data_IF_444338944991
#
_entry.id   IF_444338944991
#
_cell.length_a   1.000
_cell.length_b   1.000
_cell.length_c   1.000
_cell.angle_alpha   90.00
_cell.angle_beta   90.00
_cell.angle_gamma   90.00
#
_symmetry.space_group_name_H-M   'P 1'
#
loop_
_entity.id
_entity.type
_entity.pdbx_description
1 polymer ?
#
# COMPACT_ATOMS: atom_id res chain seq x y z
N UNK A 1 -16.54 7.69 -3.66
CA UNK A 1 -17.53 7.45 -3.23
C UNK A 1 -18.49 8.15 -3.78
N UNK A 2 -18.10 9.39 -3.81
CA UNK A 2 -19.67 10.74 -4.26
C UNK A 2 -19.69 10.31 -5.80
N UNK A 3 -19.16 10.55 -6.29
CA UNK A 3 -19.29 10.01 -7.73
C UNK A 3 -19.61 8.41 -8.23
N UNK A 4 -19.22 7.37 -7.28
CA UNK A 4 -20.30 5.98 -7.32
C UNK A 4 -22.19 6.16 -6.96
N UNK A 5 -21.90 6.80 -6.20
CA UNK A 5 -23.51 6.94 -5.30
C UNK A 5 -23.68 8.11 -6.45
N UNK A 6 -23.13 9.10 -7.33
CA UNK A 6 -23.83 9.85 -7.90
C UNK A 6 -24.04 9.38 -9.46
N UNK A 7 -23.43 8.22 -9.70
CA UNK A 7 -23.45 7.05 -10.78
C UNK A 7 -24.95 6.11 -11.13
N UNK A 8 -24.59 5.73 -9.37
CA UNK A 8 -25.81 4.76 -8.91
C UNK A 8 -27.57 5.39 -9.01
N UNK A 9 -27.26 6.69 -8.60
CA UNK A 9 -28.47 7.69 -8.54
C UNK A 9 -28.83 8.19 -9.97
N UNK A 10 -28.26 8.12 -10.75
CA UNK A 10 -28.37 8.38 -11.71
C UNK A 10 -28.69 7.35 -12.52
N UNK A 11 -28.47 6.51 -12.41
CA UNK A 11 -28.75 4.64 -13.35
C UNK A 11 -29.73 4.10 -12.61
N UNK A 12 -30.61 4.17 -11.30
CA UNK A 12 -31.45 4.04 -10.24
C UNK A 12 -32.60 5.30 -11.65
N UNK A 13 -32.53 6.53 -12.09
CA UNK A 13 -33.38 7.26 -12.48
C UNK A 13 -33.86 6.91 -13.73
N UNK A 14 -32.41 6.48 -14.61
CA UNK A 14 -32.72 6.20 -15.87
C UNK A 14 -33.62 4.44 -16.12
N UNK A 15 -33.21 3.66 -14.48
CA UNK A 15 -34.25 2.47 -14.98
C UNK A 15 -35.42 2.92 -14.60
N UNK A 16 -35.75 3.78 -13.77
CA UNK A 16 -37.40 3.91 -13.46
C UNK A 16 -37.80 4.70 -14.81
N UNK A 17 -37.30 5.50 -15.20
CA UNK A 17 -37.57 6.34 -16.88
C UNK A 17 -38.39 4.81 -17.54
N UNK A 18 -36.95 3.83 -17.64
CA UNK A 18 -37.26 2.80 -18.68
C UNK A 18 -38.47 1.41 -18.44
N UNK A 19 -39.15 2.05 -17.53
CA UNK A 19 -40.31 0.72 -17.39
C UNK A 19 -39.45 -0.67 -16.76
N UNK A 20 -38.34 -0.48 -16.48
CA UNK A 20 -37.63 -1.90 -15.94
C UNK A 20 -38.63 -2.41 -15.03
N UNK A 21 -38.82 -4.02 -15.29
CA UNK A 21 -39.39 -5.00 -14.11
C UNK A 21 -38.89 -4.76 -12.94
N UNK A 22 -40.42 -4.46 -11.81
CA UNK A 22 -40.03 -4.52 -10.61
C UNK A 22 -39.32 -5.09 -9.92
N UNK A 23 -38.74 -6.33 -10.40
CA UNK A 23 -37.79 -6.97 -9.78
C UNK A 23 -36.50 -6.64 -9.31
N UNK A 24 -36.13 -5.72 -10.78
CA UNK A 24 -34.88 -5.20 -11.20
C UNK A 24 -34.48 -4.01 -10.57
N UNK A 25 -35.66 -3.37 -10.18
CA UNK A 25 -35.66 -2.36 -9.13
C UNK A 25 -35.10 -2.29 -7.80
N UNK A 26 -35.95 -3.51 -7.01
CA UNK A 26 -35.77 -3.65 -5.58
C UNK A 26 -34.23 -4.58 -5.53
N UNK A 27 -33.55 -5.02 -5.75
CA UNK A 27 -32.20 -5.22 -6.32
C UNK A 27 -31.06 -3.70 -5.90
N UNK A 28 -31.27 -2.71 -6.84
CA UNK A 28 -30.77 -1.37 -7.24
C UNK A 28 -30.80 -0.90 -5.90
N UNK A 29 -32.26 -0.57 -5.89
CA UNK A 29 -32.67 0.27 -4.32
C UNK A 29 -32.23 -0.08 -3.22
N UNK A 30 -31.38 -1.80 -2.77
CA UNK A 30 -31.28 -2.39 -1.59
C UNK A 30 -29.88 -2.20 -1.88
N UNK A 31 -29.08 -2.17 -3.00
CA UNK A 31 -27.46 -2.08 -3.44
C UNK A 31 -27.29 -0.60 -3.20
N UNK A 32 -27.84 0.59 -3.46
CA UNK A 32 -28.11 2.14 -2.87
C UNK A 32 -28.01 2.05 -1.51
N UNK A 33 -28.79 1.36 -0.46
CA UNK A 33 -29.19 1.42 0.73
C UNK A 33 -28.01 1.12 1.42
N UNK A 34 -27.24 0.03 0.79
CA UNK A 34 -25.87 -0.57 1.57
C UNK A 34 -25.34 0.06 0.78
N UNK A 35 -24.34 0.84 -0.36
CA UNK A 35 -23.55 1.69 -0.30
C UNK A 35 -23.31 2.75 0.39
N UNK A 36 -25.12 3.63 0.83
CA UNK A 36 -25.07 5.16 1.47
C UNK A 36 -24.64 4.68 3.08
N UNK A 37 -25.23 3.23 3.70
CA UNK A 37 -24.70 3.17 4.73
C UNK A 37 -23.28 2.73 4.93
N UNK A 38 -22.65 1.73 4.08
CA UNK A 38 -21.16 1.87 4.55
C UNK A 38 -20.72 3.31 4.16
N UNK A 39 -20.89 4.16 3.10
CA UNK A 39 -20.55 5.70 3.29
C UNK A 39 -20.57 6.17 4.18
N UNK A 40 -21.72 6.45 4.86
CA UNK A 40 -21.87 6.81 6.13
C UNK A 40 -20.74 6.57 7.41
N UNK A 41 -21.38 5.20 7.30
CA UNK A 41 -19.87 4.64 8.48
C UNK A 41 -18.56 5.06 8.48
N UNK A 42 -18.14 5.09 7.13
CA UNK A 42 -16.70 5.49 6.82
C UNK A 42 -17.11 7.38 6.79
N UNK A 43 -17.50 8.26 6.51
CA UNK A 43 -17.92 9.62 7.01
C UNK A 43 -17.33 9.48 8.88
N UNK A 44 -18.28 8.70 9.70
CA UNK A 44 -17.73 8.80 10.88
C UNK A 44 -16.62 8.63 11.53
N UNK A 45 -16.44 7.41 10.84
CA UNK A 45 -14.99 7.00 10.60
C UNK A 45 -14.20 8.48 10.51
N UNK A 46 -13.89 9.10 9.96
CA UNK A 46 -13.08 9.79 9.12
C UNK A 46 -13.27 11.36 10.31
N UNK A 47 -14.81 11.66 10.98
CA UNK A 47 -14.95 12.67 11.96
C UNK A 47 -14.27 12.17 13.14
N UNK A 48 -14.12 10.98 13.53
CA UNK A 48 -13.48 10.36 14.61
C UNK A 48 -12.30 10.57 14.90
N UNK A 49 -11.42 9.80 13.36
CA UNK A 49 -9.86 10.05 13.31
C UNK A 49 -9.80 11.77 13.32
N UNK A 50 -10.66 12.95 12.63
CA UNK A 50 -10.32 14.29 12.85
C UNK A 50 -9.98 14.76 13.70
N UNK A 51 -11.50 14.61 14.83
CA UNK A 51 -11.56 14.70 15.97
C UNK A 51 -9.52 14.54 16.50
N UNK A 52 -9.97 13.07 17.01
CA UNK A 52 -8.00 12.81 17.49
C UNK A 52 -7.07 13.59 17.23
N UNK A 53 -6.82 13.57 15.71
CA UNK A 53 -5.60 14.38 15.24
C UNK A 53 -5.59 16.08 15.61
N UNK A 54 -7.06 16.70 16.04
CA UNK A 54 -7.24 18.25 16.08
C UNK A 54 -7.19 18.12 17.71
N UNK A 55 -7.47 17.10 18.40
CA UNK A 55 -6.81 16.81 20.15
C UNK A 55 -5.34 16.74 20.46
N UNK A 56 -4.13 16.04 19.50
CA UNK A 56 -3.37 15.50 19.31
C UNK A 56 -2.51 16.81 18.95
N UNK A 57 -2.71 17.42 18.25
CA UNK A 57 -2.22 19.38 17.49
C UNK A 57 -2.20 19.77 19.00
N UNK A 58 -3.66 20.07 19.01
CA UNK A 58 -3.94 20.90 20.12
C UNK A 58 -3.12 20.58 21.16
N UNK A 59 -2.35 19.63 21.82
CA UNK A 59 -1.84 19.29 23.00
C UNK A 59 -0.12 19.41 22.72
N UNK A 60 -0.06 19.27 21.37
CA UNK A 60 1.61 19.36 20.75
C UNK A 60 1.78 21.51 20.99
N UNK A 61 1.09 21.89 20.23
CA UNK A 61 0.82 23.44 20.59
C UNK A 61 0.94 23.65 21.96
N UNK A 62 0.42 23.57 23.36
CA UNK A 62 -0.05 23.36 24.49
C UNK A 62 1.25 23.66 25.10
N UNK A 63 2.06 21.49 24.79
CA UNK A 63 3.35 21.51 25.49
C UNK A 63 4.66 22.59 24.27
N UNK A 64 4.68 23.40 23.42
CA UNK A 64 5.62 23.69 22.78
C UNK A 64 5.42 25.25 23.27
N UNK A 65 4.08 25.83 23.56
CA UNK A 65 4.26 27.18 24.39
C UNK A 65 4.50 27.05 25.79
N UNK A 66 4.38 25.48 26.19
CA UNK A 66 5.25 25.35 27.65
C UNK A 66 6.84 25.43 27.60
N UNK A 67 7.61 25.01 26.60
CA UNK A 67 8.61 24.32 26.57
C UNK A 67 8.95 26.03 25.92
N UNK A 68 8.90 26.99 25.17
CA UNK A 68 8.79 28.48 24.70
C UNK A 68 8.77 29.12 26.21
N UNK A 69 8.03 29.11 27.27
CA UNK A 69 7.94 29.94 28.55
C UNK A 69 9.64 29.34 29.06
N UNK A 70 9.84 28.34 28.95
CA UNK A 70 11.01 27.42 30.14
C UNK A 70 12.45 28.10 29.74
N UNK A 71 12.60 28.37 28.12
CA UNK A 71 13.68 28.73 27.46
C UNK A 71 13.71 30.56 27.70
N UNK A 72 12.68 30.66 27.78
CA UNK A 72 12.69 32.48 28.29
C UNK A 72 12.99 32.61 29.44
N UNK A 73 12.65 31.22 30.40
CA UNK A 73 13.19 31.57 32.44
C UNK A 73 14.56 31.36 32.10
N UNK A 74 14.83 30.54 31.28
CA UNK A 74 16.57 30.45 31.78
C UNK A 74 17.46 31.40 30.85
N UNK A 75 16.99 31.91 30.03
CA UNK A 75 17.44 33.56 29.12
C UNK A 75 17.46 34.30 30.35
N UNK A 76 16.63 34.69 31.06
CA UNK A 76 16.63 35.69 31.74
C UNK A 76 17.93 35.54 33.74
N UNK A 77 17.60 34.25 33.86
CA UNK A 77 18.60 33.98 34.79
C UNK A 77 20.46 33.97 34.62
N UNK A 78 20.28 34.16 33.52
CA UNK A 78 21.96 34.22 32.80
C UNK A 78 22.43 35.22 32.63
N UNK A 79 21.38 36.28 32.92
CA UNK A 79 21.62 38.15 32.58
C UNK A 79 21.86 38.59 33.98
N UNK A 80 21.70 37.87 34.74
CA UNK A 80 22.11 38.12 36.65
C UNK A 80 23.37 38.06 37.24
N UNK A 81 24.34 37.24 36.53
CA UNK A 81 25.30 37.08 36.81
C UNK A 81 26.78 38.31 37.16
N UNK A 82 26.43 38.96 38.03
CA UNK A 82 27.26 40.09 37.91
C UNK A 82 28.56 39.88 37.65
N UNK A 83 29.13 40.66 36.98
CA UNK A 83 30.47 41.14 36.77
C UNK A 83 31.13 41.45 37.66
N UNK A 84 31.74 40.98 38.81
CA UNK A 84 33.38 40.37 39.42
C UNK A 84 34.07 41.02 38.91
N UNK A 85 34.62 42.26 39.61
CA UNK A 85 35.74 43.37 38.82
C UNK A 85 37.40 43.11 39.24
N UNK A 86 37.50 42.15 38.82
CA UNK A 86 39.21 41.81 39.51
C UNK A 86 39.48 40.80 38.71
N UNK A 87 39.68 40.46 37.57
CA UNK A 87 41.11 39.67 36.75
C UNK A 87 41.80 40.31 35.78
N UNK A 88 43.09 40.40 35.81
CA UNK A 88 44.17 40.94 35.44
C UNK A 88 44.59 39.54 34.36
N UNK A 89 45.07 39.90 33.49
CA UNK A 89 46.31 39.55 32.43
C UNK A 89 46.63 38.44 32.07
N UNK A 90 46.53 37.76 30.64
CA UNK A 90 47.74 37.78 30.16
C UNK A 90 47.38 37.09 28.69
N UNK A 91 47.97 37.04 27.47
CA UNK A 91 46.56 38.10 25.93
C UNK A 91 47.77 36.21 25.85
N UNK A 92 46.75 36.65 23.80
CA UNK A 92 47.34 36.15 22.66
C UNK A 92 46.55 36.30 21.68
N UNK A 93 46.78 37.23 20.34
CA UNK A 93 46.38 37.52 19.50
C UNK A 93 46.31 36.53 18.42
N UNK A 94 45.28 36.59 17.77
CA UNK A 94 44.83 35.89 16.38
C UNK A 94 43.31 36.17 16.22
N UNK A 95 42.75 36.10 15.46
CA UNK A 95 42.53 36.87 14.03
C UNK A 95 41.60 37.15 13.22
N UNK A 96 41.11 37.97 12.65
CA UNK A 96 40.08 38.77 11.69
C UNK A 96 39.41 37.12 10.76
N UNK A 97 38.36 37.29 10.47
CA UNK A 97 37.35 38.22 9.56
C UNK A 97 35.93 38.02 10.31
N UNK A 98 35.19 39.10 10.05
CA UNK A 98 34.13 39.74 10.37
C UNK A 98 33.46 39.10 8.51
N UNK A 99 32.61 39.18 8.24
CA UNK A 99 31.46 39.64 6.94
C UNK A 99 30.09 39.38 7.20
N UNK A 100 29.32 40.46 8.44
CA UNK A 100 27.61 40.49 7.79
C UNK A 100 27.19 41.24 7.48
N UNK A 101 26.76 41.02 6.20
CA UNK A 101 26.37 41.74 5.00
C UNK A 101 24.32 41.54 5.62
N UNK A 102 23.80 42.50 6.46
CA UNK A 102 22.49 42.87 6.59
C UNK A 102 22.17 43.38 5.16
N UNK A 103 21.30 43.29 3.84
CA UNK A 103 20.61 43.44 3.19
C UNK A 103 19.40 43.82 3.53
N UNK A 104 18.86 45.32 3.96
CA UNK A 104 17.63 45.71 3.85
C UNK A 104 17.07 45.43 2.30
N UNK A 105 16.15 44.16 2.19
CA UNK A 105 14.98 44.40 0.74
C UNK A 105 13.67 45.27 1.12
N UNK A 106 13.33 46.28 0.50
CA UNK A 106 12.12 46.22 0.44
C UNK A 106 11.74 45.71 -0.73
N UNK A 107 10.47 45.06 -0.29
CA UNK A 107 9.48 44.20 -0.91
C UNK A 107 8.05 45.07 -1.03
N UNK A 108 7.89 45.41 -2.11
CA UNK A 108 6.70 45.50 -2.81
C UNK A 108 6.05 44.64 -2.87
N UNK A 109 4.42 44.61 -2.61
CA UNK A 109 3.91 43.93 -2.71
C UNK A 109 2.92 43.84 -3.93
N UNK A 110 3.04 43.26 -5.10
CA UNK A 110 1.95 43.27 -6.30
C UNK A 110 1.04 42.58 -5.61
N UNK A 111 -0.63 43.52 -6.09
CA UNK A 111 -1.74 42.57 -5.90
C UNK A 111 -2.38 41.57 -6.62
N UNK A 112 -2.36 40.40 -6.19
CA UNK A 112 -2.59 39.35 -6.63
C UNK A 112 -4.19 39.17 -6.53
N UNK A 113 -4.17 39.21 -8.03
CA UNK A 113 -5.80 38.92 -8.19
C UNK A 113 -5.72 37.39 -8.13
N UNK A 114 -7.19 37.09 -7.71
CA UNK A 114 -7.65 35.93 -7.67
C UNK A 114 -7.40 34.74 -8.52
N UNK A 115 -6.57 33.96 -7.96
CA UNK A 115 -6.49 32.75 -9.29
C UNK A 115 -7.80 31.71 -8.74
N UNK A 116 -8.57 31.19 -9.70
CA UNK A 116 -9.07 30.11 -9.02
C UNK A 116 -8.52 28.95 -8.78
N UNK A 117 -8.70 28.50 -7.77
CA UNK A 117 -7.04 27.42 -7.16
C UNK A 117 -8.07 26.22 -8.14
N UNK A 118 -7.18 25.16 -8.97
CA UNK A 118 -6.98 23.74 -9.52
C UNK A 118 -7.65 23.20 -8.60
N UNK A 119 -9.17 22.72 -9.25
CA UNK A 119 -9.59 21.58 -8.07
C UNK A 119 -8.28 20.69 -7.84
N UNK A 120 -7.66 20.14 -6.96
CA UNK A 120 -7.10 18.66 -6.79
C UNK A 120 -7.68 17.86 -7.55
N UNK A 121 -7.35 17.23 -8.88
CA UNK A 121 -7.36 16.25 -8.77
C UNK A 121 -6.49 15.35 -7.74
N UNK A 122 -7.67 14.18 -7.55
CA UNK A 122 -6.66 13.33 -6.53
C UNK A 122 -5.51 12.47 -7.38
N UNK A 123 -4.88 11.98 -6.86
CA UNK A 123 -3.49 11.60 -8.12
C UNK A 123 -4.24 10.04 -8.00
N UNK A 124 -4.65 9.52 -9.41
CA UNK A 124 -5.39 8.62 -9.91
C UNK A 124 -4.99 7.40 -8.93
N UNK A 125 -3.85 7.04 -8.53
CA UNK A 125 -3.21 6.14 -7.80
C UNK A 125 -4.13 5.78 -6.28
N UNK A 126 -4.65 6.83 -6.11
CA UNK A 126 -5.58 6.34 -4.77
C UNK A 126 -6.47 6.07 -5.04
N UNK A 127 -7.27 6.01 -5.68
CA UNK A 127 -8.79 5.46 -6.33
C UNK A 127 -8.17 3.88 -5.85
N UNK A 128 -6.94 3.17 -6.36
CA UNK A 128 -7.41 1.84 -6.42
C UNK A 128 -6.94 1.25 -5.11
N UNK A 129 -6.28 2.17 -4.10
CA UNK A 129 -6.08 1.65 -2.90
C UNK A 129 -7.58 1.94 -2.46
N UNK A 130 -8.19 2.94 -2.58
CA UNK A 130 -9.77 2.92 -1.56
C UNK A 130 -10.53 1.66 -2.08
N UNK A 131 -10.47 1.38 -3.44
CA UNK A 131 -11.42 0.09 -4.16
C UNK A 131 -10.72 -0.94 -2.97
N UNK A 132 -9.45 -1.35 -3.24
CA UNK A 132 -8.75 -2.44 -2.60
C UNK A 132 -9.63 -2.46 -0.93
N UNK A 133 -9.21 -1.55 -0.50
CA UNK A 133 -9.81 -1.49 0.97
C UNK A 133 -11.16 -1.34 1.29
N UNK A 134 -11.89 -1.11 0.43
CA UNK A 134 -13.58 -1.25 0.19
C UNK A 134 -13.62 -2.86 0.02
N UNK A 135 -13.08 -3.29 -1.18
CA UNK A 135 -13.51 -4.92 -0.94
C UNK A 135 -12.64 -5.82 0.01
N UNK A 136 -11.55 -5.28 0.87
CA UNK A 136 -10.76 -6.19 1.97
C UNK A 136 -11.65 -5.59 3.27
N UNK A 137 -12.44 -4.73 2.89
CA UNK A 137 -13.79 -4.23 4.03
C UNK A 137 -15.25 -5.41 3.78
N UNK A 138 -15.57 -5.05 2.75
CA UNK A 138 -17.31 -5.75 2.44
C UNK A 138 -17.06 -7.08 2.51
N UNK A 139 -15.96 -8.05 2.77
CA UNK A 139 -15.07 -9.55 2.76
C UNK A 139 -14.97 -9.49 4.30
N UNK A 140 -15.19 -8.67 5.20
CA UNK A 140 -15.42 -8.91 6.77
C UNK A 140 -16.50 -8.74 7.10
N UNK A 141 -17.04 -10.35 6.86
CA UNK A 141 -17.80 -10.76 7.74
C UNK A 141 -18.21 -10.18 9.00
N UNK A 142 -19.10 -10.36 9.88
CA UNK A 142 -19.11 -9.90 11.64
C UNK A 142 -18.00 -10.56 12.03
N UNK A 143 -17.43 -12.00 11.56
CA UNK A 143 -16.27 -12.42 12.12
C UNK A 143 -14.84 -11.65 11.25
N UNK A 144 -14.08 -11.09 12.58
CA UNK A 144 -12.76 -10.03 12.19
C UNK A 144 -11.81 -11.43 11.53
N UNK A 145 -11.51 -10.35 10.58
CA UNK A 145 -10.01 -11.07 9.76
C UNK A 145 -9.09 -12.01 10.59
N UNK A 146 -8.41 -13.01 10.30
CA UNK A 146 -7.64 -13.83 11.11
C UNK A 146 -6.33 -13.02 10.72
N UNK A 147 -6.13 -12.75 12.64
CA UNK A 147 -4.86 -12.12 12.44
C UNK A 147 -3.70 -12.12 11.73
N UNK A 148 -3.18 -13.53 10.85
CA UNK A 148 -1.92 -13.20 9.85
C UNK A 148 -2.34 -13.43 8.68
N UNK A 149 -4.02 -12.96 8.22
CA UNK A 149 -4.18 -12.26 7.03
C UNK A 149 -3.83 -10.88 6.94
N UNK A 150 -4.78 -10.37 8.20
CA UNK A 150 -4.29 -8.62 8.58
C UNK A 150 -2.80 -8.03 8.23
N UNK A 151 -2.08 -8.77 9.33
CA UNK A 151 -1.16 -8.68 9.38
C UNK A 151 0.18 -8.74 7.92
N UNK A 152 -0.12 -9.39 7.17
CA UNK A 152 0.31 -10.56 6.10
C UNK A 152 -0.14 -9.48 4.69
N UNK A 153 -1.18 -8.80 4.93
CA UNK A 153 -1.72 -7.84 3.61
C UNK A 153 -1.55 -6.57 4.12
N UNK A 154 -1.28 -6.06 5.38
CA UNK A 154 -1.01 -4.72 5.40
C UNK A 154 0.39 -4.98 5.17
N UNK A 155 1.64 -5.66 5.37
CA UNK A 155 2.69 -5.88 4.96
C UNK A 155 2.76 -5.54 3.07
N UNK A 156 1.92 -6.28 2.59
CA UNK A 156 1.99 -6.18 1.21
C UNK A 156 1.19 -5.17 -0.12
N UNK A 157 0.52 -4.68 0.80
CA UNK A 157 -0.61 -3.38 0.13
C UNK A 157 -0.09 -1.61 0.34
N UNK A 158 1.44 -2.25 -0.17
CA UNK A 158 1.94 -0.96 -0.59
C UNK A 158 1.14 -0.63 -2.14
N UNK A 159 1.30 0.52 -2.49
CA UNK A 159 1.14 1.42 -3.44
C UNK A 159 2.09 0.75 -4.74
N UNK A 160 1.97 0.19 -5.67
CA UNK A 160 2.65 -0.09 -6.61
C UNK A 160 2.05 -0.23 -8.22
N UNK A 161 1.33 0.72 -8.27
CA UNK A 161 0.36 1.05 -9.28
C UNK A 161 -0.92 -0.11 -9.55
N UNK A 162 -1.73 0.28 -10.65
CA UNK A 162 -3.49 -0.75 -10.89
C UNK A 162 -2.98 -2.18 -11.20
N UNK A 163 -1.66 -2.80 -11.58
CA UNK A 163 -1.77 -3.76 -11.74
C UNK A 163 -1.05 -4.82 -10.96
N UNK A 164 -0.41 -4.31 -10.01
CA UNK A 164 -0.40 -4.88 -8.57
C UNK A 164 -1.41 -4.41 -7.49
N UNK A 165 -2.10 -3.70 -7.20
CA UNK A 165 -3.50 -3.48 -6.79
C UNK A 165 -4.28 -4.51 -7.26
N UNK A 166 -4.44 -5.03 -8.25
CA UNK A 166 -5.53 -6.18 -8.82
C UNK A 166 -5.20 -7.69 -8.58
N UNK A 167 -3.92 -7.26 -8.53
CA UNK A 167 -3.19 -8.78 -8.25
C UNK A 167 -3.65 -8.78 -6.45
N UNK A 168 -3.14 -7.70 -5.95
CA UNK A 168 -3.73 -7.82 -4.33
C UNK A 168 -5.51 -7.74 -4.25
N UNK A 169 -6.31 -7.14 -5.10
CA UNK A 169 -7.54 -7.43 -5.25
C UNK A 169 -7.86 -9.27 -5.35
N UNK A 170 -7.74 -9.82 -6.26
CA UNK A 170 -7.54 -11.24 -6.43
C UNK A 170 -7.17 -12.26 -5.57
N UNK A 171 -6.21 -11.62 -4.89
CA UNK A 171 -5.19 -12.24 -3.76
C UNK A 171 -6.71 -11.91 -2.32
N UNK A 172 -7.40 -11.04 -2.21
CA UNK A 172 -8.21 -11.27 -1.45
C UNK A 172 -9.50 -12.00 -1.68
N UNK A 173 -10.01 -12.22 -2.83
CA UNK A 173 -11.11 -12.97 -3.41
C UNK A 173 -10.84 -14.17 -3.27
N UNK A 174 -9.78 -14.60 -3.38
CA UNK A 174 -9.23 -15.79 -3.43
C UNK A 174 -9.15 -16.75 -1.84
N UNK A 175 -8.73 -15.68 -1.05
CA UNK A 175 -8.69 -16.09 0.40
C UNK A 175 -10.00 -16.02 0.86
N UNK A 176 -10.93 -14.93 0.56
CA UNK A 176 -12.58 -14.48 0.81
C UNK A 176 -12.95 -15.91 0.01
N UNK A 177 -12.98 -16.76 -1.15
CA UNK A 177 -13.72 -17.79 -0.83
C UNK A 177 -13.03 -18.95 -0.38
N UNK A 178 -11.83 -18.80 0.38
CA UNK A 178 -11.76 -19.66 1.65
C UNK A 178 -12.29 -19.77 2.92
N UNK A 179 -13.20 -18.58 3.03
CA UNK A 179 -13.38 -18.02 4.26
C UNK A 179 -11.84 -18.26 5.46
N UNK A 180 -10.72 -17.56 4.29
CA UNK A 180 -9.41 -17.18 5.26
C UNK A 180 -8.93 -18.33 5.84
N UNK A 181 -9.44 -19.87 5.67
CA UNK A 181 -9.30 -21.21 6.66
C UNK A 181 -7.42 -20.87 6.13
N UNK A 182 -6.49 -21.29 6.67
CA UNK A 182 -5.03 -21.74 7.14
C UNK A 182 -4.63 -23.09 6.51
N UNK A 183 -4.19 -22.87 5.58
CA UNK A 183 -3.79 -24.18 5.02
C UNK A 183 -2.50 -24.88 5.80
N UNK A 184 -2.67 -26.11 5.85
CA UNK A 184 -1.03 -26.50 7.39
C UNK A 184 -0.04 -26.74 6.43
N UNK A 185 -0.48 -26.79 4.54
CA UNK A 185 0.60 -27.54 3.61
C UNK A 185 0.83 -25.93 2.75
N UNK A 186 1.72 -24.87 2.50
CA UNK A 186 1.94 -24.30 1.76
C UNK A 186 2.45 -24.93 -0.04
N UNK A 187 2.68 -23.80 -0.56
CA UNK A 187 3.44 -23.96 -1.83
C UNK A 187 4.12 -24.39 -1.78
N UNK A 188 4.23 -26.29 -2.07
CA UNK A 188 5.32 -26.96 -2.04
C UNK A 188 6.40 -26.60 -3.36
N UNK A 189 7.47 -26.98 -3.31
CA UNK A 189 9.10 -26.50 -4.34
C UNK A 189 10.01 -25.62 -4.00
N UNK A 190 10.55 -24.62 -5.07
CA UNK A 190 12.08 -24.23 -4.73
C UNK A 190 11.88 -22.79 -4.47
N UNK A 191 11.13 -22.47 -2.93
CA UNK A 191 11.02 -20.98 -2.94
C UNK A 191 12.66 -20.59 -2.79
N UNK A 192 12.48 -19.08 -2.98
CA UNK A 192 13.64 -18.27 -2.93
C UNK A 192 14.04 -18.70 -1.42
N UNK A 193 15.16 -18.18 -1.35
CA UNK A 193 16.30 -18.59 -0.17
C UNK A 193 15.89 -17.43 0.65
N UNK A 194 15.75 -16.19 0.46
CA UNK A 194 15.25 -15.48 0.77
C UNK A 194 13.78 -15.09 1.43
N UNK A 195 12.77 -15.89 1.11
CA UNK A 195 11.95 -16.51 1.21
C UNK A 195 11.14 -17.13 3.24
N UNK A 196 12.18 -18.07 2.46
CA UNK A 196 12.80 -19.49 3.27
C UNK A 196 13.13 -18.87 4.85
N UNK A 197 14.40 -18.06 4.32
CA UNK A 197 14.82 -17.00 6.03
C UNK A 197 14.20 -16.39 6.25
N UNK A 198 13.44 -15.14 6.16
CA UNK A 198 12.49 -14.69 6.45
C UNK A 198 10.99 -15.24 6.69
N UNK A 199 10.87 -16.57 6.63
CA UNK A 199 9.71 -17.16 7.08
C UNK A 199 10.20 -18.24 8.21
N UNK A 200 11.22 -18.70 8.13
CA UNK A 200 11.48 -19.53 9.78
C UNK A 200 12.27 -18.40 10.69
N UNK A 201 12.57 -17.19 10.54
CA UNK A 201 13.09 -16.25 11.99
C UNK A 201 11.15 -15.98 12.65
N UNK A 202 10.55 -17.25 11.97
CA UNK A 202 9.27 -17.50 12.92
C UNK A 202 8.00 -15.95 13.33
N UNK A 203 9.36 -14.69 12.31
CA UNK A 203 7.69 -13.30 13.07
C UNK A 203 7.32 -12.81 11.55
N UNK A 204 7.71 -13.24 10.04
CA UNK A 204 7.53 -12.73 9.57
C UNK A 204 7.34 -11.13 9.49
N UNK A 205 8.86 -10.61 10.02
CA UNK A 205 8.32 -8.74 10.96
C UNK A 205 8.77 -8.18 9.84
N UNK A 206 8.39 -7.12 9.25
CA UNK A 206 9.20 -6.40 8.65
C UNK A 206 10.18 -5.93 8.51
N UNK A 207 10.87 -5.40 9.74
CA UNK A 207 12.10 -5.42 9.94
C UNK A 207 13.26 -6.44 10.15
N UNK A 208 12.87 -7.78 9.77
CA UNK A 208 13.36 -8.76 9.62
C UNK A 208 13.43 -9.15 7.86
N UNK A 209 12.90 -8.01 6.85
CA UNK A 209 12.41 -8.05 5.65
C UNK A 209 13.35 -7.34 5.23
N UNK A 210 13.84 -6.24 6.09
CA UNK A 210 14.74 -5.11 5.22
C UNK A 210 16.25 -5.35 5.18
N UNK A 211 16.79 -6.44 5.80
CA UNK A 211 18.24 -6.62 5.24
C UNK A 211 18.28 -7.51 3.83
N UNK A 212 16.84 -8.46 3.57
CA UNK A 212 16.86 -8.80 2.38
C UNK A 212 16.86 -7.91 0.81
N UNK A 213 15.70 -6.91 1.54
CA UNK A 213 15.44 -6.20 0.42
C UNK A 213 16.78 -5.13 0.00
N UNK A 214 17.58 -4.86 1.19
CA UNK A 214 18.50 -3.92 0.72
C UNK A 214 19.72 -4.84 -0.05
N UNK A 215 20.07 -6.07 0.09
CA UNK A 215 20.52 -6.61 -0.38
C UNK A 215 20.22 -6.94 -1.64
N UNK A 216 19.00 -6.62 -2.37
CA UNK A 216 18.25 -6.27 -3.93
C UNK A 216 19.06 -4.83 -4.23
N UNK A 217 20.76 -4.19 -4.38
CA UNK A 217 20.64 -3.03 -4.34
C UNK A 217 21.31 -3.25 -5.95
N UNK A 218 21.43 -3.82 -6.51
CA UNK A 218 22.41 -4.31 -7.73
C UNK A 218 21.39 -4.97 -8.72
N UNK A 219 21.86 -4.64 -9.95
CA UNK A 219 20.98 -5.07 -11.39
C UNK A 219 21.00 -6.68 -11.22
N UNK A 220 22.27 -6.82 -11.12
CA UNK A 220 23.20 -8.46 -10.65
C UNK A 220 21.78 -9.53 -9.48
N UNK A 221 22.03 -8.93 -8.55
CA UNK A 221 21.07 -9.15 -7.40
C UNK A 221 19.76 -9.23 -7.63
N UNK A 222 19.16 -8.26 -8.40
CA UNK A 222 17.63 -8.08 -8.68
C UNK A 222 17.58 -9.09 -9.44
N UNK A 223 18.52 -9.18 -11.02
CA UNK A 223 18.27 -10.14 -11.69
C UNK A 223 18.47 -11.76 -11.33
N UNK A 224 19.24 -11.59 -10.61
CA UNK A 224 19.15 -13.25 -9.60
C UNK A 224 18.13 -13.95 -9.38
N UNK A 225 17.63 -12.56 -8.30
CA UNK A 225 16.07 -12.94 -7.49
C UNK A 225 14.69 -12.86 -8.21
N UNK A 226 14.78 -12.14 -9.59
CA UNK A 226 13.87 -12.31 -10.15
C UNK A 226 13.66 -13.80 -10.64
N UNK A 227 14.92 -14.32 -11.55
CA UNK A 227 15.12 -15.76 -11.90
C UNK A 227 14.74 -16.79 -10.89
N UNK A 228 15.20 -16.64 -9.89
CA UNK A 228 14.97 -17.40 -8.37
C UNK A 228 12.97 -17.64 -8.24
N UNK A 229 12.86 -16.11 -8.17
CA UNK A 229 10.96 -15.74 -8.52
C UNK A 229 10.25 -17.14 -9.31
N UNK A 230 11.05 -16.60 -10.48
CA UNK A 230 10.01 -17.30 -11.72
C UNK A 230 10.52 -19.03 -12.33
N UNK A 231 11.76 -19.31 -11.53
CA UNK A 231 11.40 -20.41 -11.51
C UNK A 231 10.45 -21.31 -10.63
N UNK A 232 10.35 -20.63 -9.03
CA UNK A 232 9.57 -21.21 -8.37
C UNK A 232 8.41 -20.98 -8.73
N UNK A 233 7.76 -19.60 -9.52
CA UNK A 233 6.73 -20.09 -10.22
C UNK A 233 6.24 -20.68 -11.33
N UNK A 234 6.84 -21.16 -12.33
CA UNK A 234 7.13 -22.09 -13.51
C UNK A 234 6.82 -23.40 -12.48
N UNK A 235 8.06 -23.50 -11.35
CA UNK A 235 7.12 -24.91 -10.73
C UNK A 235 6.03 -24.85 -10.17
N UNK A 236 5.27 -23.79 -9.70
CA UNK A 236 4.26 -24.27 -9.32
C UNK A 236 2.92 -24.34 -10.83
N UNK A 237 3.33 -23.76 -11.44
CA UNK A 237 2.38 -23.85 -12.37
C UNK A 237 1.54 -25.77 -12.88
N UNK A 238 0.70 -25.54 -13.47
CA UNK A 238 -0.17 -26.76 -14.00
C UNK A 238 0.02 -27.39 -14.99
N UNK A 239 0.48 -28.72 -15.31
CA UNK A 239 0.83 -29.19 -16.15
C UNK A 239 0.70 -28.94 -17.79
N UNK A 240 -0.68 -28.11 -17.73
CA UNK A 240 -1.61 -27.59 -19.39
C UNK A 240 -0.58 -26.77 -19.70
N UNK A 241 -0.28 -25.89 -18.52
CA UNK A 241 0.89 -24.57 -19.21
C UNK A 241 2.09 -24.95 -19.65
N UNK A 242 2.11 -23.89 -21.09
CA UNK A 242 3.20 -24.48 -21.54
C UNK A 242 4.06 -22.82 -21.16
N UNK A 243 5.52 -23.56 -20.71
CA UNK A 243 6.55 -22.53 -19.77
C UNK A 243 7.52 -22.86 -20.98
N UNK A 244 8.36 -21.59 -21.63
CA UNK A 244 9.72 -21.24 -22.41
C UNK A 244 10.03 -19.95 -21.87
N UNK A 245 11.39 -20.63 -21.89
CA UNK A 245 12.46 -19.91 -21.29
C UNK A 245 12.06 -19.25 -19.86
N UNK A 246 11.63 -20.32 -18.87
CA UNK A 246 11.55 -19.82 -17.55
C UNK A 246 10.41 -18.86 -17.15
N UNK A 247 10.09 -18.82 -18.20
CA UNK A 247 8.56 -18.16 -17.99
C UNK A 247 7.29 -18.28 -18.75
N UNK A 248 6.03 -18.70 -18.48
CA UNK A 248 5.06 -19.25 -18.54
C UNK A 248 4.34 -18.32 -19.71
N UNK A 249 3.95 -18.89 -20.58
CA UNK A 249 3.44 -18.62 -21.79
C UNK A 249 2.06 -17.91 -21.37
N UNK A 250 1.83 -17.07 -22.27
CA UNK A 250 0.05 -16.59 -21.93
C UNK A 250 -1.07 -17.32 -22.05
N UNK A 251 -1.96 -17.45 -21.77
CA UNK A 251 -2.81 -18.45 -21.96
C UNK A 251 -4.31 -18.16 -22.21
N UNK A 252 -5.37 -18.46 -22.97
CA UNK A 252 -6.79 -18.10 -23.15
C UNK A 252 -8.04 -18.53 -22.50
N UNK A 253 -7.41 -19.98 -21.63
CA UNK A 253 -8.20 -20.86 -21.09
C UNK A 253 -8.24 -21.51 -20.27
N UNK A 254 -8.67 -21.39 -18.84
CA UNK A 254 -8.43 -21.96 -17.33
C UNK A 254 -8.56 -23.98 -17.71
N UNK A 255 -8.16 -24.86 -17.19
CA UNK A 255 -8.44 -26.05 -17.01
C UNK A 255 -8.28 -26.39 -15.39
N UNK A 256 -9.61 -27.47 -15.22
CA UNK A 256 -9.53 -27.62 -13.67
C UNK A 256 -8.60 -28.12 -13.00
N UNK A 257 -7.75 -27.84 -13.18
CA UNK A 257 -6.72 -28.39 -12.26
C UNK A 257 -5.60 -27.41 -11.76
N UNK A 258 -6.09 -26.60 -10.16
CA UNK A 258 -4.92 -26.07 -9.94
C UNK A 258 -4.46 -26.32 -8.70
N UNK A 259 -4.74 -27.40 -8.70
CA UNK A 259 -4.55 -28.43 -7.27
C UNK A 259 -2.59 -27.58 -6.42
N UNK A 260 -1.83 -27.54 -7.38
CA UNK A 260 -0.61 -27.23 -6.66
C UNK A 260 -0.84 -25.76 -6.26
N UNK A 261 -1.73 -24.49 -6.91
CA UNK A 261 -1.68 -23.35 -6.80
C UNK A 261 -2.69 -23.18 -5.35
N UNK A 262 -3.99 -24.27 -5.11
CA UNK A 262 -5.03 -24.13 -4.63
C UNK A 262 -4.64 -24.53 -3.21
N UNK A 263 -3.94 -23.51 -2.56
CA UNK A 263 -2.82 -23.18 -1.08
C UNK A 263 -3.63 -21.70 -0.66
N UNK A 264 -4.00 -21.79 0.04
CA UNK A 264 -4.77 -20.58 0.92
C UNK A 264 -4.42 -20.57 2.26
N UNK A 265 -4.20 -19.26 2.78
CA UNK A 265 -3.60 -19.26 4.23
C UNK A 265 -2.51 -18.65 3.94
N UNK A 266 -1.34 -17.91 4.99
CA UNK A 266 -0.04 -17.60 5.28
C UNK A 266 0.93 -18.41 4.37
N UNK A 267 0.65 -19.72 4.62
CA UNK A 267 1.96 -20.66 3.10
C UNK A 267 1.34 -20.41 2.18
N UNK A 268 0.52 -19.95 1.83
CA UNK A 268 0.09 -19.87 -0.17
C UNK A 268 0.72 -18.56 -0.86
N UNK A 269 -0.42 -18.15 -1.46
CA UNK A 269 -0.06 -16.87 -2.18
C UNK A 269 0.55 -15.87 -1.59
N UNK A 270 0.41 -15.80 -0.17
CA UNK A 270 1.38 -14.64 0.66
C UNK A 270 2.92 -14.73 0.10
N UNK A 271 3.64 -15.31 0.43
CA UNK A 271 4.57 -15.51 -0.25
C UNK A 271 4.99 -15.32 -1.59
N UNK A 272 4.65 -15.97 -2.69
CA UNK A 272 4.70 -15.02 -4.14
C UNK A 272 4.48 -13.53 -4.10
N UNK A 273 3.50 -13.17 -3.41
CA UNK A 273 3.31 -11.57 -3.25
C UNK A 273 4.16 -10.79 -2.65
N UNK A 274 4.91 -11.51 -1.22
CA UNK A 274 5.97 -10.82 -1.24
C UNK A 274 7.22 -10.58 -1.84
N UNK A 275 7.42 -11.70 -2.46
CA UNK A 275 8.63 -11.84 -3.14
C UNK A 275 8.47 -10.95 -4.68
N UNK A 276 7.19 -10.88 -5.08
CA UNK A 276 6.64 -9.89 -6.06
C UNK A 276 7.20 -8.55 -5.04
N UNK A 277 6.58 -7.78 -4.05
CA UNK A 277 7.05 -6.94 -3.47
C UNK A 277 8.76 -6.31 -3.20
N UNK A 278 9.03 -7.64 -2.75
CA UNK A 278 10.54 -7.29 -2.38
C UNK A 278 11.43 -6.97 -4.05
N UNK A 279 11.04 -7.61 -4.99
CA UNK A 279 11.73 -7.55 -6.44
C UNK A 279 11.18 -5.44 -6.89
N UNK A 280 9.63 -5.04 -6.25
CA UNK A 280 9.57 -3.97 -6.86
C UNK A 280 10.55 -3.41 -5.89
N UNK A 281 10.93 -3.28 -4.29
CA UNK A 281 11.57 -2.21 -3.69
C UNK A 281 12.94 -2.47 -4.50
N UNK A 282 13.38 -3.81 -4.82
CA UNK A 282 14.79 -3.26 -5.16
C UNK A 282 15.06 -2.80 -6.57
N UNK A 283 13.83 -2.49 -7.55
CA UNK A 283 13.70 -2.08 -8.88
C UNK A 283 13.93 -0.44 -8.81
N UNK A 284 13.05 -0.18 -7.54
CA UNK A 284 13.16 1.23 -6.86
C UNK A 284 14.08 1.98 -6.25
N UNK A 285 15.28 1.12 -6.48
CA UNK A 285 16.52 1.46 -5.50
C UNK A 285 17.45 1.49 -6.97
N UNK A 286 17.26 1.35 -8.00
CA UNK A 286 17.60 1.53 -9.17
C UNK A 286 17.59 2.98 -9.81
N UNK A 287 18.47 3.26 -11.18
CA UNK A 287 18.82 4.80 -11.58
C UNK A 287 17.36 4.52 -12.65
N UNK A 288 16.53 5.26 -13.12
CA UNK A 288 15.43 5.16 -13.72
C UNK A 288 15.33 4.83 -15.25
N UNK A 289 16.85 4.84 -15.77
CA UNK A 289 16.53 3.99 -16.93
C UNK A 289 16.84 2.89 -16.92
N UNK A 290 17.51 1.87 -15.71
CA UNK A 290 17.75 0.77 -15.72
C UNK A 290 16.47 0.40 -15.04
N UNK A 291 16.16 0.69 -14.32
CA UNK A 291 14.62 0.15 -14.16
C UNK A 291 13.42 0.17 -14.79
N UNK A 292 13.33 0.91 -15.71
CA UNK A 292 12.71 0.39 -17.30
C UNK A 292 12.78 -0.89 -17.80
N UNK A 293 14.01 -1.34 -18.09
CA UNK A 293 14.37 -2.35 -18.84
C UNK A 293 14.29 -3.31 -17.74
N UNK A 294 13.92 -3.83 -16.58
CA UNK A 294 13.40 -4.79 -15.56
C UNK A 294 12.22 -4.49 -15.45
N UNK A 295 11.33 -3.59 -15.06
CA UNK A 295 10.06 -3.81 -14.66
C UNK A 295 9.02 -4.22 -15.55
N UNK A 296 9.59 -4.07 -16.91
CA UNK A 296 8.67 -4.90 -17.76
C UNK A 296 8.63 -6.52 -17.19
N UNK A 297 9.97 -7.21 -16.73
CA UNK A 297 9.30 -8.35 -16.46
C UNK A 297 8.99 -8.56 -15.10
N UNK A 298 9.26 -7.70 -14.08
CA UNK A 298 8.00 -7.33 -13.02
C UNK A 298 6.75 -7.23 -13.24
N UNK A 299 6.43 -6.68 -14.06
CA UNK A 299 4.87 -6.34 -14.67
C UNK A 299 4.47 -7.67 -15.33
N UNK A 300 5.41 -8.58 -16.19
CA UNK A 300 4.78 -9.84 -16.66
C UNK A 300 4.67 -10.70 -15.15
N UNK A 301 5.28 -10.89 -14.48
CA UNK A 301 5.24 -12.00 -13.17
C UNK A 301 4.09 -11.40 -12.51
N UNK A 302 3.62 -10.17 -12.38
CA UNK A 302 2.22 -9.68 -11.54
C UNK A 302 0.66 -10.08 -12.43
N UNK A 303 1.36 -9.74 -13.89
CA UNK A 303 0.08 -9.76 -14.50
C UNK A 303 -0.64 -11.54 -14.76
N UNK A 304 1.04 -12.45 -15.15
CA UNK A 304 0.26 -13.87 -15.04
C UNK A 304 -0.02 -14.71 -13.68
N UNK A 305 0.26 -13.75 -12.58
CA UNK A 305 -0.13 -13.98 -11.27
C UNK A 305 -1.61 -13.93 -11.30
N UNK A 306 -1.91 -12.65 -11.32
CA UNK A 306 -3.39 -12.20 -10.82
C UNK A 306 -4.08 -12.60 -12.35
N UNK A 307 -4.10 -13.31 -13.41
CA UNK A 307 -5.33 -13.83 -14.23
C UNK A 307 -4.71 -15.28 -13.72
N UNK A 308 -3.70 -16.05 -13.09
CA UNK A 308 -3.99 -17.01 -12.32
C UNK A 308 -5.13 -16.88 -11.02
N UNK A 309 -5.00 -16.22 -10.85
CA UNK A 309 -6.10 -15.92 -9.08
C UNK A 309 -7.28 -15.85 -9.80
N UNK A 310 -7.47 -14.53 -10.60
CA UNK A 310 -8.67 -14.60 -11.25
C UNK A 310 -9.29 -15.78 -11.58
N UNK A 311 -8.79 -16.65 -12.82
CA UNK A 311 -9.39 -17.95 -12.87
C UNK A 311 -9.88 -19.20 -11.88
N UNK A 312 -8.45 -18.69 -10.76
CA UNK A 312 -9.02 -19.84 -9.55
C UNK A 312 -10.62 -19.21 -9.04
N UNK A 313 -10.53 -18.01 -8.67
CA UNK A 313 -11.71 -17.64 -8.10
C UNK A 313 -12.87 -17.98 -8.94
N UNK A 314 -12.79 -17.49 -10.38
CA UNK A 314 -13.82 -17.93 -11.37
C UNK A 314 -14.56 -19.11 -11.45
N UNK A 315 -13.69 -20.39 -11.37
CA UNK A 315 -13.97 -21.80 -11.25
C UNK A 315 -14.62 -22.18 -10.38
N UNK A 316 -13.94 -21.80 -8.96
CA UNK A 316 -14.53 -21.91 -7.65
C UNK A 316 -15.81 -21.05 -7.68
N UNK A 317 -16.21 -20.24 -8.05
CA UNK A 317 -17.18 -19.49 -7.71
C UNK A 317 -18.27 -20.18 -8.87
N UNK A 318 -17.98 -21.13 -9.62
CA UNK A 318 -18.73 -22.02 -10.95
C UNK A 318 -19.03 -23.14 -10.18
N UNK A 319 -18.07 -23.67 -9.28
CA UNK A 319 -18.44 -24.79 -8.57
C UNK A 319 -19.21 -24.83 -7.59
N UNK A 320 -19.18 -23.50 -6.92
CA UNK A 320 -20.27 -23.43 -5.57
C UNK A 320 -21.98 -23.50 -6.13
N UNK A 321 -21.95 -22.50 -7.08
CA UNK A 321 -23.37 -22.29 -8.20
C UNK A 321 -23.78 -23.42 -8.59
N UNK A 322 -23.53 -24.64 -9.07
CA UNK A 322 -23.52 -25.30 -9.63
C UNK A 322 -24.04 -26.49 -8.19
N UNK A 323 -23.86 -26.32 -7.03
CA UNK A 323 -23.41 -27.46 -6.12
C UNK A 323 -25.16 -27.14 -5.19
#
# INVERSE_FOLDING_TARGET
>A
MSNYIEHLESSLDHRINANAPDSDLLGFELELKAVKEQASLKQKMFEKQLSSLKTELHNSQIANRALARRILKISRCDASVQTDPNFQSAGKKEGLANNTLVAQLHSTVPEVMPIKKPQAELPVNQEYQFNLMAVFHSHSTDEAFPNWFEKGFEYVSDDFGQQYAELLHQYILFEASHHWVNATHGLKKTKPQQLINWTTQGKRKPAAALPIIAALSSIETIQKFAEALWTWWCELQPDWRIISRNRPEPFDKFVDNFLLLDKRGQNGWLGLIVCTKWWRLGLDSLDDNIRQELEADWFRVVEDMTNMLKGMVETRNCRITAA
#
